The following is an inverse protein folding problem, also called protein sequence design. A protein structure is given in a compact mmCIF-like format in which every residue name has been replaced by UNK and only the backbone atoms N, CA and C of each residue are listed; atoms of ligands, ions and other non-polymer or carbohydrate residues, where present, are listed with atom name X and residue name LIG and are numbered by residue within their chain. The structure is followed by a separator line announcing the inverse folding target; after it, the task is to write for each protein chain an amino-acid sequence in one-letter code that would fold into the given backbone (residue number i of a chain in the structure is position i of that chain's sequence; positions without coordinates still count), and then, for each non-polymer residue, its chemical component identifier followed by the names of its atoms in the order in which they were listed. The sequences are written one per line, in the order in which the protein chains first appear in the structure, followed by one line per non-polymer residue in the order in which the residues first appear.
data_IF_922237703960
#
_entry.id   IF_922237703960
#
_cell.length_a   1.000
_cell.length_b   1.000
_cell.length_c   1.000
_cell.angle_alpha   90.00
_cell.angle_beta   90.00
_cell.angle_gamma   90.00
#
_symmetry.space_group_name_H-M   'P 1'
#
loop_
_entity.id
_entity.type
_entity.pdbx_description
1 polymer ?
#
# COMPACT_ATOMS: atom_id res chain seq x y z
N UNK A 1 -39.71 -49.00 37.11
CA UNK A 1 -38.89 -47.68 36.35
C UNK A 1 -38.11 -48.44 35.34
N UNK A 2 -39.26 -48.14 34.12
CA UNK A 2 -38.53 -48.79 32.59
C UNK A 2 -37.44 -48.27 32.15
N UNK A 3 -36.10 -49.11 31.74
CA UNK A 3 -34.86 -48.33 31.21
C UNK A 3 -35.00 -48.36 29.61
N UNK A 4 -36.06 -48.56 29.47
CA UNK A 4 -36.64 -48.57 27.87
C UNK A 4 -36.89 -46.79 27.67
N UNK A 5 -37.39 -46.14 28.57
CA UNK A 5 -37.53 -44.78 28.49
C UNK A 5 -36.24 -43.88 28.31
N UNK A 6 -35.31 -44.23 29.51
CA UNK A 6 -34.42 -43.74 29.35
C UNK A 6 -33.72 -43.38 28.09
N UNK A 7 -33.48 -44.57 27.07
CA UNK A 7 -32.60 -44.51 26.16
C UNK A 7 -33.33 -44.08 25.33
N UNK A 8 -34.38 -44.04 24.48
CA UNK A 8 -35.54 -43.19 24.05
C UNK A 8 -35.30 -41.39 24.07
N UNK A 9 -35.23 -40.96 25.52
CA UNK A 9 -34.69 -39.37 26.09
C UNK A 9 -33.27 -39.22 25.00
N UNK A 10 -32.36 -40.24 25.03
CA UNK A 10 -30.93 -39.88 25.02
C UNK A 10 -30.79 -39.49 22.88
N UNK A 11 -31.62 -40.63 22.57
CA UNK A 11 -31.73 -40.10 21.20
C UNK A 11 -32.30 -39.13 20.09
N UNK A 12 -32.57 -37.86 21.21
CA UNK A 12 -33.81 -37.00 20.68
C UNK A 12 -33.18 -35.55 21.42
N UNK A 13 -31.74 -35.18 21.43
CA UNK A 13 -31.17 -34.18 21.89
C UNK A 13 -30.40 -33.76 19.83
N UNK A 14 -31.38 -32.82 19.63
CA UNK A 14 -30.75 -32.07 18.26
C UNK A 14 -29.84 -31.85 19.04
N UNK A 15 -28.32 -31.82 18.01
CA UNK A 15 -27.10 -30.99 18.43
C UNK A 15 -27.55 -29.68 17.36
N UNK A 16 -27.82 -28.87 17.84
CA UNK A 16 -27.97 -27.47 17.84
C UNK A 16 -26.88 -26.50 18.58
N UNK A 17 -25.65 -27.22 18.69
CA UNK A 17 -24.28 -26.72 18.71
C UNK A 17 -24.58 -25.39 18.13
N UNK A 18 -25.21 -24.38 17.81
CA UNK A 18 -24.82 -23.10 17.39
C UNK A 18 -23.55 -23.12 17.63
N UNK A 19 -22.26 -23.46 16.60
CA UNK A 19 -21.05 -22.86 17.27
C UNK A 19 -21.05 -21.44 17.39
N UNK A 20 -21.01 -20.74 18.76
CA UNK A 20 -20.15 -19.95 18.71
C UNK A 20 -19.30 -19.85 18.67
N UNK A 21 -19.05 -19.12 17.54
CA UNK A 21 -17.42 -19.16 16.66
C UNK A 21 -17.35 -17.32 17.65
N UNK A 22 -16.82 -18.30 19.10
CA UNK A 22 -16.00 -17.12 19.57
C UNK A 22 -14.48 -16.90 18.88
N UNK A 23 -15.10 -15.54 18.31
CA UNK A 23 -14.19 -14.71 17.73
C UNK A 23 -13.46 -14.43 19.00
N UNK A 24 -12.50 -14.78 19.21
CA UNK A 24 -11.26 -14.13 20.42
C UNK A 24 -10.86 -13.03 19.89
N UNK A 25 -11.20 -11.67 21.02
CA UNK A 25 -10.85 -10.41 20.49
C UNK A 25 -9.33 -10.88 20.66
N UNK A 26 -8.80 -9.55 19.79
CA UNK A 26 -7.25 -9.92 19.00
C UNK A 26 -6.32 -10.04 20.77
N UNK A 27 -5.26 -10.45 20.79
CA UNK A 27 -4.08 -10.37 21.80
C UNK A 27 -4.77 -8.63 22.25
N UNK A 28 -4.41 -8.17 24.14
CA UNK A 28 -4.35 -6.69 24.18
C UNK A 28 -3.42 -6.37 23.55
N UNK A 29 -2.55 -6.81 23.06
CA UNK A 29 -1.58 -5.89 22.26
C UNK A 29 -1.00 -5.97 20.52
N UNK A 30 -2.50 -5.89 20.15
CA UNK A 30 -2.19 -6.06 18.46
C UNK A 30 -2.34 -4.63 17.96
N UNK A 31 -1.50 -4.69 17.12
CA UNK A 31 -0.39 -3.27 16.37
C UNK A 31 -0.99 -2.93 15.01
N UNK A 32 -1.46 -2.24 14.34
CA UNK A 32 -1.94 -1.70 13.01
C UNK A 32 -0.68 -0.38 12.83
N UNK A 33 -0.36 -0.97 11.35
CA UNK A 33 0.46 0.94 10.32
C UNK A 33 -0.30 0.82 9.35
N UNK A 34 -0.76 2.11 9.31
CA UNK A 34 -1.04 1.95 7.27
C UNK A 34 -0.56 2.79 7.05
N UNK A 35 0.47 2.36 6.33
CA UNK A 35 1.38 2.87 5.18
C UNK A 35 0.84 3.51 3.59
N UNK A 36 0.37 5.13 3.69
CA UNK A 36 -0.27 5.39 2.34
C UNK A 36 1.08 5.85 1.20
N UNK A 37 1.51 5.31 -0.27
CA UNK A 37 2.04 5.56 -0.89
C UNK A 37 1.08 6.60 -1.45
N UNK A 38 1.23 8.33 -1.16
CA UNK A 38 0.93 9.29 -2.37
C UNK A 38 1.53 9.27 -3.60
N UNK A 39 1.02 9.09 -4.62
CA UNK A 39 1.24 9.63 -6.15
C UNK A 39 0.90 7.70 -6.53
N UNK A 40 0.07 7.36 -6.52
CA UNK A 40 -0.36 5.97 -7.35
C UNK A 40 0.97 5.36 -8.43
N UNK A 41 2.29 4.74 -7.48
CA UNK A 41 3.30 3.94 -7.49
C UNK A 41 2.93 3.17 -8.75
N UNK A 42 3.91 2.88 -9.91
CA UNK A 42 4.06 1.78 -10.72
C UNK A 42 4.59 0.31 -9.91
N UNK A 43 2.98 -0.33 -9.48
CA UNK A 43 2.60 -1.61 -8.92
C UNK A 43 3.45 -3.05 -9.79
N UNK A 44 3.51 -2.78 -11.23
CA UNK A 44 3.73 -3.62 -11.81
C UNK A 44 5.29 -3.85 -12.36
N UNK A 45 5.86 -2.77 -11.72
CA UNK A 45 7.18 -2.69 -11.71
C UNK A 45 7.73 -3.05 -10.60
N UNK A 46 7.19 -2.99 -9.03
CA UNK A 46 7.14 -4.11 -8.17
C UNK A 46 7.32 -5.65 -7.85
N UNK A 47 5.85 -5.68 -8.41
CA UNK A 47 5.31 -7.25 -8.18
C UNK A 47 5.19 -7.54 -10.31
N UNK A 48 5.95 -7.88 -10.01
CA UNK A 48 6.94 -8.75 -11.59
C UNK A 48 5.69 -9.78 -12.09
N UNK A 49 5.09 -9.91 -13.04
CA UNK A 49 4.23 -11.07 -13.40
C UNK A 49 5.00 -11.38 -14.55
N UNK A 50 6.56 -12.68 -13.94
CA UNK A 50 7.86 -13.22 -14.31
C UNK A 50 6.83 -14.05 -15.83
N UNK A 51 5.63 -14.19 -15.65
CA UNK A 51 4.82 -15.05 -16.46
C UNK A 51 3.90 -14.52 -18.20
N UNK A 52 4.28 -13.29 -17.69
CA UNK A 52 3.55 -12.59 -18.95
C UNK A 52 4.31 -12.00 -19.69
N UNK A 53 4.31 -12.28 -20.98
CA UNK A 53 5.36 -11.54 -22.43
C UNK A 53 4.66 -10.53 -22.38
N UNK A 54 3.21 -10.25 -22.71
CA UNK A 54 2.39 -8.71 -22.63
C UNK A 54 3.49 -7.79 -21.38
N UNK A 55 3.70 -8.41 -20.63
CA UNK A 55 4.05 -7.32 -19.70
C UNK A 55 5.51 -6.83 -20.35
N UNK A 56 6.35 -7.44 -20.67
CA UNK A 56 7.82 -7.25 -21.26
C UNK A 56 7.67 -6.95 -22.61
N UNK A 57 6.61 -6.95 -23.93
CA UNK A 57 6.26 -6.42 -25.00
C UNK A 57 5.74 -5.08 -24.77
N UNK A 58 5.05 -4.19 -23.71
CA UNK A 58 4.38 -3.41 -22.98
C UNK A 58 5.29 -2.14 -22.46
N UNK A 59 6.52 -2.84 -22.04
CA UNK A 59 7.90 -2.08 -21.09
C UNK A 59 9.27 -2.48 -21.74
N UNK A 60 8.84 -1.83 -22.99
CA UNK A 60 10.52 -2.18 -23.59
C UNK A 60 11.36 -1.50 -22.94
N UNK A 61 11.63 -0.34 -22.21
CA UNK A 61 12.76 0.23 -21.52
C UNK A 61 12.32 -0.18 -19.78
N UNK A 62 11.20 -0.06 -19.23
CA UNK A 62 10.87 -0.53 -17.82
C UNK A 62 10.50 -1.26 -17.40
N UNK A 63 10.24 -2.37 -18.25
CA UNK A 63 10.38 -3.69 -17.71
C UNK A 63 11.71 -4.63 -16.62
N UNK A 64 11.37 -4.96 -15.48
CA UNK A 64 12.37 -5.34 -15.03
C UNK A 64 12.61 -7.10 -15.58
N UNK A 65 13.78 -7.10 -15.90
CA UNK A 65 14.35 -8.24 -16.41
C UNK A 65 14.30 -9.55 -15.65
N UNK A 66 14.06 -10.65 -16.25
CA UNK A 66 13.70 -11.86 -15.67
C UNK A 66 14.53 -12.44 -14.57
N UNK A 67 15.67 -12.43 -14.67
CA UNK A 67 17.02 -12.72 -13.99
C UNK A 67 17.09 -11.64 -13.31
N UNK A 68 16.93 -10.46 -13.36
CA UNK A 68 17.03 -9.42 -11.88
C UNK A 68 16.12 -9.29 -11.14
N UNK A 69 14.41 -10.04 -10.89
CA UNK A 69 13.81 -10.01 -10.25
C UNK A 69 13.78 -11.21 -9.49
N UNK A 70 13.33 -10.83 -7.88
CA UNK A 70 13.56 -11.67 -7.26
C UNK A 70 12.61 -12.62 -6.98
N UNK A 71 12.52 -14.20 -7.76
CA UNK A 71 11.25 -14.87 -7.47
C UNK A 71 10.39 -15.12 -6.34
N UNK A 72 9.36 -14.83 -6.71
CA UNK A 72 8.36 -15.10 -5.58
C UNK A 72 7.27 -16.62 -6.40
N UNK A 73 5.74 -16.69 -5.57
CA UNK A 73 5.31 -17.79 -5.84
C UNK A 73 4.24 -17.42 -7.10
N UNK A 74 3.56 -18.28 -7.96
CA UNK A 74 2.58 -17.94 -8.67
C UNK A 74 2.79 -17.45 -9.79
N UNK A 75 4.38 -17.28 -10.14
CA UNK A 75 4.84 -16.44 -11.58
C UNK A 75 5.32 -15.17 -11.10
N UNK A 76 5.03 -14.69 -10.09
CA UNK A 76 5.63 -13.24 -9.65
C UNK A 76 6.60 -13.36 -9.32
N UNK A 77 7.27 -12.12 -9.28
CA UNK A 77 8.85 -11.60 -8.96
C UNK A 77 8.58 -10.73 -8.15
N UNK A 78 9.58 -10.41 -7.14
CA UNK A 78 10.02 -9.00 -6.79
C UNK A 78 11.11 -7.95 -7.01
N UNK A 79 10.75 -6.79 -7.26
CA UNK A 79 11.47 -5.61 -8.03
C UNK A 79 12.80 -5.88 -7.15
N UNK A 80 14.09 -5.72 -8.06
CA UNK A 80 15.42 -6.02 -7.41
C UNK A 80 15.71 -4.72 -6.13
N UNK A 81 16.13 -4.01 -6.29
CA UNK A 81 15.86 -2.79 -5.36
C UNK A 81 15.09 -3.29 -3.84
N UNK A 82 14.07 -4.17 -3.85
CA UNK A 82 13.62 -4.09 -2.47
C UNK A 82 14.01 -5.78 -2.48
N UNK A 83 15.02 -6.71 -2.59
CA UNK A 83 14.88 -7.93 -2.77
C UNK A 83 15.76 -7.85 -1.37
N UNK A 84 16.67 -7.78 -1.21
CA UNK A 84 17.57 -7.11 0.52
C UNK A 84 17.15 -6.90 1.40
N UNK A 85 15.60 -5.86 1.50
CA UNK A 85 14.98 -5.38 2.67
C UNK A 85 13.54 -6.30 2.74
N UNK A 86 12.82 -6.98 1.71
CA UNK A 86 11.47 -7.46 1.65
C UNK A 86 11.61 -8.86 1.83
N UNK A 87 12.39 -9.60 0.67
CA UNK A 87 12.25 -10.93 0.39
C UNK A 87 12.80 -11.65 1.60
N UNK A 88 13.64 -11.06 2.75
CA UNK A 88 13.56 -12.07 3.91
C UNK A 88 12.37 -12.22 4.65
N UNK A 89 11.28 -11.17 4.75
CA UNK A 89 9.98 -11.36 5.49
C UNK A 89 9.41 -12.19 4.09
N UNK A 90 8.94 -12.38 3.40
CA UNK A 90 8.30 -12.82 2.34
C UNK A 90 8.88 -14.63 2.80
N UNK A 91 9.90 -14.73 2.78
CA UNK A 91 10.51 -15.90 3.03
C UNK A 91 10.25 -16.55 4.63
N UNK A 92 10.43 -15.79 5.58
CA UNK A 92 9.44 -16.07 6.60
C UNK A 92 7.76 -16.08 6.81
N UNK A 93 7.54 -15.85 5.94
CA UNK A 93 5.89 -15.79 5.70
C UNK A 93 5.43 -14.22 6.49
N UNK A 94 6.22 -13.31 6.36
CA UNK A 94 6.02 -12.10 7.48
C UNK A 94 5.58 -11.28 6.12
N UNK A 95 5.25 -11.31 4.96
CA UNK A 95 5.13 -10.39 3.84
C UNK A 95 3.98 -11.73 2.67
N UNK A 96 3.05 -10.91 2.47
CA UNK A 96 2.37 -10.79 1.39
C UNK A 96 2.19 -10.07 0.49
N UNK A 97 1.80 -10.12 -0.59
CA UNK A 97 1.03 -9.29 -1.25
C UNK A 97 -0.11 -9.36 -2.10
N UNK A 98 -0.76 -8.59 -2.48
CA UNK A 98 -2.95 -8.35 -2.92
C UNK A 98 -2.47 -7.66 -4.28
N UNK A 99 -1.80 -8.52 -4.99
CA UNK A 99 -2.33 -7.51 -6.40
C UNK A 99 -3.60 -7.40 -7.20
N UNK A 100 -4.15 -6.86 -7.99
CA UNK A 100 -5.15 -6.14 -8.24
C UNK A 100 -6.12 -5.26 -6.73
N UNK A 101 -5.30 -4.75 -6.46
CA UNK A 101 -5.92 -4.51 -5.20
C UNK A 101 -6.33 -2.78 -5.55
N UNK A 102 -7.43 -2.40 -5.22
CA UNK A 102 -7.76 -0.99 -5.25
C UNK A 102 -9.26 0.00 -4.66
N UNK A 103 -9.61 0.56 -5.10
CA UNK A 103 -11.27 1.29 -4.99
C UNK A 103 -11.49 0.72 -6.42
N UNK A 104 -13.33 0.99 -6.33
CA UNK A 104 -14.05 0.94 -7.15
C UNK A 104 -14.57 2.10 -7.86
N UNK A 105 -13.91 3.10 -7.26
CA UNK A 105 -13.84 4.81 -8.45
C UNK A 105 -12.70 4.15 -9.37
N UNK A 106 -13.50 4.72 -10.37
CA UNK A 106 -12.67 5.29 -11.83
C UNK A 106 -11.98 6.15 -11.62
N UNK A 107 -12.07 7.28 -10.69
CA UNK A 107 -11.27 8.78 -10.68
C UNK A 107 -9.64 8.17 -10.74
N UNK A 108 -9.11 8.77 -11.87
CA UNK A 108 -7.51 9.07 -11.49
C UNK A 108 -6.52 10.21 -10.92
N UNK A 109 -8.07 10.69 -10.64
CA UNK A 109 -7.49 12.53 -9.38
C UNK A 109 -7.15 12.01 -8.00
N UNK A 110 -5.23 12.59 -7.99
CA UNK A 110 -5.10 11.91 -6.79
C UNK A 110 -5.81 12.26 -5.71
N UNK A 111 -6.47 14.13 -5.68
CA UNK A 111 -6.94 14.03 -4.42
C UNK A 111 -8.26 13.79 -4.05
N UNK A 112 -8.90 13.58 -5.27
CA UNK A 112 -10.62 12.76 -5.50
C UNK A 112 -10.38 11.26 -4.46
N UNK A 113 -9.38 10.52 -5.08
CA UNK A 113 -8.96 8.74 -5.06
C UNK A 113 -8.67 8.93 -3.56
N UNK A 114 -7.71 9.97 -2.96
CA UNK A 114 -6.96 10.06 -1.72
C UNK A 114 -7.93 9.81 -0.69
N UNK A 115 -8.68 11.26 -1.23
CA UNK A 115 -10.01 11.27 -0.07
C UNK A 115 -10.85 10.70 0.27
N UNK A 116 -11.62 10.06 -0.64
CA UNK A 116 -11.80 8.77 -1.17
C UNK A 116 -11.74 7.64 0.02
N UNK A 117 -11.03 7.06 -0.17
CA UNK A 117 -10.12 5.91 0.51
C UNK A 117 -9.70 6.43 1.75
N UNK A 118 -9.40 7.61 2.03
CA UNK A 118 -9.35 7.83 3.59
C UNK A 118 -10.66 8.05 4.59
N UNK A 119 -11.87 8.32 3.46
CA UNK A 119 -12.88 8.66 4.14
C UNK A 119 -13.78 7.00 4.23
N UNK A 120 -12.87 5.82 3.80
CA UNK A 120 -13.39 4.34 3.49
C UNK A 120 -14.79 4.97 2.60
N UNK A 121 -15.11 5.67 1.42
CA UNK A 121 -16.04 6.12 1.01
C UNK A 121 -16.90 4.84 -0.56
N UNK A 122 -18.01 4.27 -0.63
CA UNK A 122 -18.14 3.47 -1.41
C UNK A 122 -17.85 4.05 -2.92
N UNK A 123 -17.82 3.04 -3.88
CA UNK A 123 -17.98 3.98 -5.24
C UNK A 123 -19.92 4.56 -5.31
N UNK A 124 -19.67 5.35 -6.63
CA UNK A 124 -21.43 5.85 -6.52
C UNK A 124 -21.64 7.16 -5.43
N UNK A 125 -23.06 7.86 -6.13
CA UNK A 125 -23.37 8.88 -4.97
C UNK A 125 -23.64 9.06 -3.67
N UNK A 126 -23.12 8.01 -3.47
CA UNK A 126 -23.96 7.38 -1.81
C UNK A 126 -23.08 8.75 -0.73
N UNK A 127 -24.20 9.35 0.05
CA UNK A 127 -23.51 10.38 1.11
C UNK A 127 -21.92 9.87 1.46
N UNK A 128 -21.12 10.58 1.38
CA UNK A 128 -19.27 10.32 1.76
C UNK A 128 -19.70 9.99 3.63
N UNK A 129 -18.66 9.05 4.18
CA UNK A 129 -19.12 9.08 5.73
C UNK A 129 -18.52 10.66 5.95
N UNK A 130 -18.58 11.11 7.48
CA UNK A 130 -18.53 12.12 8.02
C UNK A 130 -16.86 12.40 8.53
N UNK A 131 -16.15 11.18 8.19
CA UNK A 131 -14.73 10.98 9.13
C UNK A 131 -13.88 9.74 8.61
N UNK A 132 -12.66 9.91 8.76
CA UNK A 132 -11.62 8.89 8.29
C UNK A 132 -11.99 7.23 8.97
N UNK A 133 -11.58 6.67 8.08
CA UNK A 133 -12.26 5.08 8.47
C UNK A 133 -11.53 5.00 9.64
N UNK A 134 -9.81 5.24 9.98
CA UNK A 134 -9.07 4.82 11.10
C UNK A 134 -9.39 5.61 12.19
N UNK A 135 -10.27 7.00 12.31
CA UNK A 135 -10.74 7.57 12.96
C UNK A 135 -12.28 6.72 13.85
N UNK A 136 -13.14 5.85 12.78
CA UNK A 136 -14.27 5.16 12.57
C UNK A 136 -13.91 3.90 13.62
N UNK A 137 -12.53 3.81 13.11
CA UNK A 137 -12.17 2.32 13.56
C UNK A 137 -11.24 3.04 15.24
N UNK A 138 -10.57 3.78 15.81
CA UNK A 138 -10.59 3.74 16.93
C UNK A 138 -11.66 4.18 17.91
N UNK A 139 -12.34 4.90 17.20
CA UNK A 139 -13.83 4.73 17.88
C UNK A 139 -14.24 3.78 17.91
N UNK A 140 -14.35 2.51 17.63
CA UNK A 140 -15.06 1.40 17.98
C UNK A 140 -13.79 0.67 18.97
N UNK A 141 -12.50 0.88 19.11
CA UNK A 141 -11.96 0.22 19.76
C UNK A 141 -11.59 0.33 21.45
N UNK A 142 -12.66 1.31 21.73
CA UNK A 142 -12.50 1.91 23.08
C UNK A 142 -11.30 2.35 24.22
N UNK A 143 -11.35 3.24 24.68
CA UNK A 143 -10.56 4.24 24.85
C UNK A 143 -9.50 3.68 25.52
N UNK A 144 -9.04 2.63 25.97
CA UNK A 144 -8.14 1.25 26.40
C UNK A 144 -7.78 0.43 24.87
N UNK A 145 -8.41 0.00 24.82
CA UNK A 145 -7.53 -1.29 23.42
C UNK A 145 -7.26 -0.05 22.44
N UNK A 146 -7.58 1.12 22.10
CA UNK A 146 -7.37 1.54 20.70
C UNK A 146 -6.46 3.16 21.22
N UNK A 147 -5.23 3.06 20.73
CA UNK A 147 -3.97 4.34 21.21
C UNK A 147 -3.45 5.04 20.01
N UNK A 148 -4.36 5.37 19.03
CA UNK A 148 -4.27 5.65 17.81
C UNK A 148 -2.86 7.06 17.59
N UNK A 149 -2.19 6.94 16.47
CA UNK A 149 -1.97 8.41 16.35
C UNK A 149 -1.21 8.53 14.91
N UNK A 150 -0.89 10.12 14.30
CA UNK A 150 -0.65 10.17 13.27
C UNK A 150 0.42 10.53 13.56
N UNK A 151 1.14 10.40 12.14
CA UNK A 151 3.11 10.12 11.69
C UNK A 151 3.05 11.38 10.81
N UNK A 152 2.47 12.41 10.52
CA UNK A 152 2.21 13.37 9.51
C UNK A 152 2.67 14.72 9.76
N UNK A 153 2.78 15.63 9.04
CA UNK A 153 2.84 16.80 9.13
C UNK A 153 1.71 17.80 9.76
N UNK A 154 0.26 16.88 8.99
CA UNK A 154 -1.25 17.69 9.79
C UNK A 154 -2.27 16.82 10.15
N UNK A 155 -3.17 16.56 10.74
CA UNK A 155 -4.21 15.35 10.87
C UNK A 155 -4.46 15.27 9.71
N UNK A 156 -4.49 13.39 9.39
CA UNK A 156 -4.87 13.60 7.93
C UNK A 156 -6.06 13.26 8.04
N UNK A 157 -7.12 13.26 6.69
CA UNK A 157 -8.08 12.64 6.44
C UNK A 157 -9.05 11.39 7.18
N UNK A 158 -8.39 10.45 6.87
CA UNK A 158 -8.13 9.13 7.62
C UNK A 158 -8.35 9.04 8.95
N UNK A 159 -7.65 10.51 10.08
CA UNK A 159 -7.92 10.29 11.37
C UNK A 159 -8.78 11.30 11.87
N UNK A 160 -9.31 12.41 10.58
CA UNK A 160 -9.97 13.13 11.25
C UNK A 160 -11.96 12.94 11.78
N UNK A 161 -12.42 13.39 12.98
CA UNK A 161 -13.38 12.54 13.63
C UNK A 161 -13.39 13.07 14.63
N UNK A 162 -14.67 11.98 15.53
CA UNK A 162 -14.53 12.39 17.05
C UNK A 162 -13.44 11.64 17.97
N UNK A 163 -12.45 10.46 17.36
CA UNK A 163 -11.61 10.15 18.24
C UNK A 163 -11.14 11.19 18.35
N UNK A 164 -10.26 11.40 19.04
CA UNK A 164 -9.41 11.85 19.46
C UNK A 164 -7.81 11.56 19.17
N UNK A 165 -6.71 12.03 18.25
CA UNK A 165 -5.62 11.21 17.24
C UNK A 165 -4.86 12.25 17.81
N UNK A 166 -3.77 12.18 18.63
CA UNK A 166 -2.19 12.80 18.35
C UNK A 166 -1.69 12.75 17.18
N UNK A 167 -1.27 13.86 16.82
CA UNK A 167 -0.64 14.04 15.72
C UNK A 167 1.41 14.11 15.59
N UNK A 168 1.49 13.38 15.42
CA UNK A 168 3.17 13.69 15.61
C UNK A 168 3.90 13.57 14.50
N UNK A 169 4.90 15.03 14.50
CA UNK A 169 5.72 15.88 13.10
C UNK A 169 6.74 15.01 13.80
N UNK A 170 7.25 14.16 11.94
CA UNK A 170 8.52 13.30 12.51
C UNK A 170 9.47 14.19 11.89
N UNK A 171 9.06 15.27 11.08
CA UNK A 171 10.13 16.32 10.13
C UNK A 171 11.16 17.25 10.84
N UNK A 172 10.76 17.86 12.40
CA UNK A 172 11.72 17.94 13.05
C UNK A 172 12.37 19.71 12.77
N UNK A 173 11.42 20.93 12.65
CA UNK A 173 12.48 22.42 12.49
C UNK A 173 13.37 22.63 11.71
N UNK A 174 13.17 23.34 10.67
CA UNK A 174 13.30 23.82 9.89
C UNK A 174 13.98 23.28 7.84
N UNK A 175 12.77 23.15 6.80
CA UNK A 175 13.17 22.94 5.74
C UNK A 175 13.75 23.87 5.44
N UNK A 176 15.24 23.87 5.14
CA UNK A 176 16.00 24.60 4.18
C UNK A 176 16.07 23.38 2.67
N UNK A 177 15.50 23.43 1.79
CA UNK A 177 15.54 22.68 0.55
C UNK A 177 16.77 23.42 -0.19
N UNK A 178 17.78 22.36 -0.44
CA UNK A 178 19.19 22.87 -1.31
C UNK A 178 18.64 22.06 -2.01
N UNK A 179 17.82 21.89 -3.65
CA UNK A 179 18.09 21.17 -4.49
C UNK A 179 19.13 22.37 -5.10
N UNK A 180 20.34 21.01 -6.05
CA UNK A 180 21.37 21.49 -6.39
C UNK A 180 21.78 20.61 -8.15
N UNK A 181 20.67 21.09 -9.05
CA UNK A 181 20.60 20.45 -10.53
C UNK A 181 21.69 20.46 -10.47
N UNK A 182 22.85 19.50 -11.23
CA UNK A 182 23.45 19.52 -12.28
C UNK A 182 23.92 17.96 -12.95
N UNK A 183 23.35 17.73 -13.78
CA UNK A 183 23.80 16.63 -14.58
C UNK A 183 23.37 16.80 -16.04
N UNK A 184 22.14 17.41 -16.63
CA UNK A 184 21.87 17.82 -18.02
C UNK A 184 22.96 18.58 -18.79
N UNK A 185 23.34 19.40 -18.24
CA UNK A 185 24.62 20.04 -18.63
C UNK A 185 25.85 19.51 -19.14
N UNK A 186 26.42 18.30 -17.98
CA UNK A 186 27.12 17.59 -19.24
C UNK A 186 27.33 16.54 -19.70
N UNK A 187 25.51 16.05 -19.64
CA UNK A 187 25.15 15.59 -21.27
C UNK A 187 24.98 16.07 -22.17
N UNK A 188 24.94 17.50 -22.28
CA UNK A 188 24.74 18.25 -23.59
C UNK A 188 25.86 19.05 -23.68
N UNK A 189 27.16 18.76 -23.06
CA UNK A 189 28.67 19.33 -23.18
C UNK A 189 29.36 18.24 -24.06
N UNK A 190 29.15 16.24 -23.84
CA UNK A 190 29.09 15.46 -24.09
C UNK A 190 28.76 15.48 -26.04
N UNK A 191 27.75 15.90 -26.38
CA UNK A 191 27.58 15.73 -28.14
C UNK A 191 27.74 17.22 -28.43
N UNK A 192 28.09 18.24 -28.12
CA UNK A 192 28.58 19.45 -28.68
C UNK A 192 28.85 19.07 -30.18
N UNK A 193 28.74 20.12 -31.21
CA UNK A 193 29.45 20.12 -32.41
C UNK A 193 29.57 18.84 -32.85
N UNK A 194 28.66 17.65 -32.21
CA UNK A 194 28.01 15.97 -33.10
C UNK A 194 26.91 16.28 -34.21
N UNK A 195 26.59 15.37 -35.34
CA UNK A 195 25.45 15.17 -35.99
C UNK A 195 24.40 15.18 -34.78
N UNK A 196 24.19 15.00 -33.89
CA UNK A 196 23.12 14.58 -32.65
C UNK A 196 23.16 15.74 -31.78
N UNK A 197 23.90 16.81 -31.84
CA UNK A 197 23.63 18.08 -30.86
C UNK A 197 22.09 18.55 -30.36
N UNK A 198 21.68 19.10 -31.80
CA UNK A 198 20.33 19.59 -32.12
C UNK A 198 19.19 18.48 -31.27
N UNK A 199 19.47 17.05 -31.90
CA UNK A 199 18.15 16.37 -31.00
C UNK A 199 18.50 15.86 -29.63
N UNK A 200 19.84 15.92 -29.29
CA UNK A 200 20.27 15.51 -27.74
C UNK A 200 19.97 17.13 -26.62
N UNK A 201 20.24 18.24 -27.78
CA UNK A 201 19.57 19.76 -26.48
C UNK A 201 17.46 19.18 -26.39
N UNK A 202 17.21 19.35 -28.02
CA UNK A 202 15.92 19.09 -28.66
C UNK A 202 15.64 18.10 -26.84
N UNK A 203 15.82 16.75 -26.94
CA UNK A 203 15.60 15.91 -25.85
C UNK A 203 15.46 16.38 -24.78
N UNK A 204 16.61 16.89 -24.20
CA UNK A 204 17.47 17.40 -22.45
C UNK A 204 16.04 18.45 -22.84
N UNK A 205 15.47 19.34 -23.35
CA UNK A 205 14.73 20.43 -23.10
C UNK A 205 13.32 19.54 -23.09
N UNK A 206 13.16 19.30 -23.68
CA UNK A 206 11.62 18.29 -23.48
C UNK A 206 11.61 17.45 -21.99
N UNK A 207 12.88 16.78 -21.90
CA UNK A 207 13.11 16.24 -20.85
C UNK A 207 12.88 17.04 -19.55
N UNK A 208 13.38 18.37 -19.66
CA UNK A 208 13.75 19.45 -18.27
C UNK A 208 11.84 19.62 -18.64
N UNK A 209 11.25 20.28 -19.12
CA UNK A 209 9.66 20.75 -18.84
C UNK A 209 8.94 20.02 -18.07
N UNK A 210 9.55 18.08 -18.72
CA UNK A 210 8.43 17.43 -18.41
C UNK A 210 8.45 16.90 -17.11
N UNK A 211 9.84 17.11 -16.64
CA UNK A 211 10.58 17.29 -15.19
C UNK A 211 9.52 18.54 -14.45
N UNK A 212 9.90 19.53 -14.91
CA UNK A 212 9.51 20.42 -14.43
C UNK A 212 7.92 20.62 -14.03
N UNK A 213 7.32 19.96 -15.40
CA UNK A 213 5.77 19.74 -14.61
C UNK A 213 5.54 18.41 -13.88
N UNK A 214 6.29 17.58 -13.71
CA UNK A 214 6.32 16.41 -12.92
C UNK A 214 6.68 16.75 -11.16
N UNK A 215 7.19 17.69 -11.19
CA UNK A 215 7.71 18.40 -9.69
C UNK A 215 6.40 18.98 -9.18
N UNK A 216 5.47 19.82 -10.33
CA UNK A 216 4.50 20.28 -10.01
C UNK A 216 3.05 19.43 -9.21
N UNK A 217 3.13 18.36 -10.28
CA UNK A 217 1.89 16.91 -10.32
C UNK A 217 2.36 16.28 -8.95
N UNK A 218 3.69 15.78 -8.65
CA UNK A 218 3.97 15.73 -7.26
C UNK A 218 4.00 16.11 -6.04
N UNK A 219 4.12 17.04 -6.38
CA UNK A 219 3.66 18.14 -5.24
C UNK A 219 2.32 18.25 -4.33
N UNK A 220 1.42 18.09 -6.07
CA UNK A 220 -0.06 17.86 -5.55
C UNK A 220 -0.52 16.68 -4.69
N UNK A 221 0.48 15.31 -5.60
CA UNK A 221 -0.12 14.79 -5.23
C UNK A 221 0.32 13.76 -3.74
N UNK A 222 1.33 14.49 -3.55
CA UNK A 222 1.93 14.53 -2.28
C UNK A 222 1.20 15.04 -0.92
N UNK A 223 0.32 16.00 -1.22
CA UNK A 223 -0.81 16.67 -0.59
C UNK A 223 -0.19 16.81 0.94
N UNK A 224 1.18 17.26 1.08
CA UNK A 224 2.09 17.51 2.65
C UNK A 224 2.75 16.75 2.91
N UNK A 225 2.95 15.00 2.61
CA UNK A 225 3.37 13.58 2.42
C UNK A 225 4.98 14.38 3.06
N UNK A 226 6.05 14.10 3.50
CA UNK A 226 7.22 14.10 3.31
C UNK A 226 7.69 13.22 2.33
N UNK A 227 9.18 13.04 1.56
CA UNK A 227 9.68 12.26 0.69
C UNK A 227 10.78 10.93 1.92
N UNK A 228 11.23 10.36 0.63
CA UNK A 228 11.60 9.11 0.56
C UNK A 228 13.44 8.94 1.26
N UNK A 229 13.66 10.19 1.59
CA UNK A 229 15.27 10.19 2.05
C UNK A 229 15.56 10.10 3.27
N UNK A 230 14.68 10.60 3.98
CA UNK A 230 14.85 10.14 6.11
C UNK A 230 13.79 9.14 6.03
N UNK A 231 12.98 8.10 5.20
CA UNK A 231 12.17 7.96 5.65
C UNK A 231 12.61 6.78 6.48
N UNK A 232 14.01 5.81 6.17
CA UNK A 232 14.27 5.13 7.75
C UNK A 232 14.71 5.39 8.48
N UNK A 233 14.99 6.68 8.92
CA UNK A 233 15.04 6.97 10.44
C UNK A 233 13.51 7.59 11.02
N UNK A 234 12.86 8.38 10.23
CA UNK A 234 11.25 8.31 10.70
C UNK A 234 10.63 6.89 11.02
N UNK A 235 10.86 5.82 10.22
CA UNK A 235 10.30 4.40 10.48
C UNK A 235 10.79 4.21 11.76
N UNK A 236 11.74 4.21 11.92
CA UNK A 236 12.71 3.71 13.42
C UNK A 236 11.93 4.68 14.62
N UNK A 237 11.67 5.41 14.34
CA UNK A 237 11.06 6.37 15.54
C UNK A 237 9.52 5.87 15.44
N UNK A 238 8.91 6.13 14.52
CA UNK A 238 7.59 5.35 14.42
C UNK A 238 7.14 3.90 14.97
N UNK A 239 8.40 3.59 14.71
CA UNK A 239 8.57 1.60 15.50
C UNK A 239 8.41 2.10 17.16
N UNK A 240 9.46 2.77 17.35
CA UNK A 240 9.45 3.20 18.64
C UNK A 240 8.35 3.15 19.43
N UNK A 241 7.76 4.35 19.04
CA UNK A 241 5.97 5.09 19.55
C UNK A 241 5.62 4.19 19.17
N UNK A 242 5.48 3.56 18.62
CA UNK A 242 4.59 1.83 18.50
C UNK A 242 4.75 0.98 19.25
N UNK A 243 5.79 0.60 19.28
CA UNK A 243 5.87 -0.34 20.31
C UNK A 243 5.80 0.21 21.34
N UNK A 244 6.13 1.48 22.42
CA UNK A 244 6.15 1.48 23.36
C UNK A 244 4.71 2.55 23.92
N UNK A 245 3.81 3.02 23.23
CA UNK A 245 3.05 4.04 23.07
C UNK A 245 1.59 3.99 22.09
N UNK A 246 1.35 3.10 21.10
CA UNK A 246 0.53 3.27 20.34
C UNK A 246 0.49 2.30 19.39
N UNK A 247 -0.36 2.23 18.78
CA UNK A 247 -1.55 0.67 18.50
C UNK A 247 -1.89 0.68 17.23
N UNK A 248 -2.22 1.44 16.55
CA UNK A 248 -2.89 2.13 15.65
C UNK A 248 -2.69 3.30 15.15
N UNK A 249 -1.47 3.45 14.16
CA UNK A 249 -0.74 4.24 13.32
C UNK A 249 -1.36 4.73 11.45
N UNK A 250 -0.89 5.95 11.60
CA UNK A 250 -0.96 6.02 9.75
C UNK A 250 0.28 7.12 9.77
N UNK A 251 0.86 6.67 8.76
CA UNK A 251 1.65 7.90 7.78
C UNK A 251 1.68 7.86 6.40
N UNK A 252 1.65 9.24 5.74
CA UNK A 252 1.73 8.65 4.16
C UNK A 252 3.30 9.12 4.25
N UNK A 253 3.49 8.33 2.54
CA UNK A 253 4.88 9.07 2.21
C UNK A 253 4.59 9.22 0.46
N UNK A 254 5.41 10.83 0.59
CA UNK A 254 5.36 11.15 -0.79
C UNK A 254 6.44 10.86 -2.21
N UNK A 255 5.74 11.38 -2.76
CA UNK A 255 7.06 11.18 -4.30
C UNK A 255 6.56 10.43 -5.13
N UNK A 256 5.77 9.33 -5.35
CA UNK A 256 5.66 8.12 -5.54
C UNK A 256 4.42 8.42 -6.68
N UNK A 257 4.60 9.55 -7.71
CA UNK A 257 3.89 10.09 -8.79
C UNK A 257 5.18 10.74 -9.91
N UNK A 258 5.14 9.13 -9.92
CA UNK A 258 6.61 9.34 -11.42
C UNK A 258 6.42 8.99 -12.68
N UNK A 259 6.30 9.92 -13.53
CA UNK A 259 5.57 9.60 -15.08
C UNK A 259 6.59 9.28 -16.24
N UNK A 260 7.94 9.40 -16.20
CA UNK A 260 9.25 10.34 -17.13
C UNK A 260 10.46 9.17 -15.84
N UNK A 261 10.80 8.63 -17.14
CA UNK A 261 12.46 7.57 -17.01
C UNK A 261 12.25 7.47 -15.40
N UNK A 262 11.21 6.27 -15.13
CA UNK A 262 11.21 5.64 -13.55
C UNK A 262 12.62 4.75 -13.99
N UNK A 263 12.98 3.87 -14.93
CA UNK A 263 13.96 3.12 -15.23
C UNK A 263 13.08 1.98 -14.78
N UNK A 264 14.40 0.72 -15.43
CA UNK A 264 13.90 -0.76 -14.73
C UNK A 264 14.40 -0.90 -13.41
N UNK A 265 15.19 -2.11 -12.88
CA UNK A 265 15.91 -2.03 -12.21
C UNK A 265 17.13 -1.12 -11.14
N UNK A 266 17.11 0.18 -11.64
CA UNK A 266 17.55 1.19 -11.66
C UNK A 266 16.31 2.42 -11.80
N UNK A 267 17.14 3.58 -11.44
CA UNK A 267 16.14 4.98 -11.37
C UNK A 267 15.08 5.07 -10.28
N UNK A 268 14.72 6.42 -10.88
CA UNK A 268 13.96 7.32 -9.65
C UNK A 268 13.03 6.17 -8.73
N UNK A 269 12.12 5.33 -9.55
CA UNK A 269 11.06 4.24 -8.97
C UNK A 269 12.00 3.24 -8.54
N UNK A 270 13.35 2.83 -8.52
CA UNK A 270 13.76 1.79 -7.84
C UNK A 270 14.72 2.43 -6.70
N UNK A 271 14.75 3.34 -6.58
CA UNK A 271 15.29 4.14 -5.39
C UNK A 271 14.26 4.27 -4.54
N UNK A 272 13.52 5.46 -5.01
CA UNK A 272 12.49 5.24 -3.83
C UNK A 272 11.87 4.20 -3.23
N UNK A 273 11.56 2.67 -4.08
CA UNK A 273 11.28 1.76 -3.81
C UNK A 273 12.20 1.08 -2.96
N UNK A 274 13.09 1.00 -2.98
CA UNK A 274 14.87 0.50 -2.02
C UNK A 274 14.70 1.67 -0.89
N UNK A 275 14.82 2.27 -0.81
CA UNK A 275 14.27 3.32 0.67
C UNK A 275 12.63 3.12 1.69
N UNK A 276 11.64 2.91 1.06
CA UNK A 276 10.71 1.96 2.08
C UNK A 276 10.82 1.31 2.20
N UNK A 277 11.63 0.27 1.06
CA UNK A 277 11.78 -1.23 1.87
C UNK A 277 12.65 -1.29 2.82
N UNK A 278 13.75 -0.57 3.10
CA UNK A 278 14.65 -0.38 4.13
C UNK A 278 13.97 0.28 5.06
N UNK A 279 13.06 1.19 5.16
CA UNK A 279 12.19 1.91 5.98
C UNK A 279 11.52 0.71 6.62
N UNK A 280 10.74 0.50 6.04
CA UNK A 280 9.88 -1.20 6.68
C UNK A 280 10.82 -2.28 7.72
N UNK A 281 11.62 -2.52 6.78
CA UNK A 281 12.65 -3.33 7.52
C UNK A 281 13.33 -2.30 9.25
N UNK A 282 13.55 -1.51 8.68
CA UNK A 282 14.07 -0.59 10.26
C UNK A 282 12.85 -0.27 11.06
N UNK A 283 11.70 -0.73 10.87
CA UNK A 283 10.25 0.12 11.63
C UNK A 283 10.29 -1.48 11.86
N UNK A 284 10.10 -2.60 11.16
CA UNK A 284 10.07 -4.25 12.20
C UNK A 284 11.46 -4.02 12.83
N UNK A 285 12.79 -3.99 12.77
CA UNK A 285 13.82 -3.86 13.81
C UNK A 285 13.15 -2.92 14.68
N UNK A 286 12.30 -1.53 14.87
CA UNK A 286 12.55 -1.22 15.79
C UNK A 286 11.17 -1.04 16.77
N UNK A 287 10.38 -2.47 16.42
CA UNK A 287 9.23 -2.74 16.98
C UNK A 287 9.60 -3.79 17.66
N UNK A 288 10.67 -4.62 18.04
CA UNK A 288 11.60 -5.25 18.60
C UNK A 288 10.14 -6.80 18.82
N UNK A 289 10.34 -7.10 20.26
CA UNK A 289 9.13 -8.04 20.52
C UNK A 289 7.56 -7.54 20.29
N UNK A 290 7.35 -6.63 19.76
CA UNK A 290 5.94 -6.26 19.54
C UNK A 290 5.70 -6.19 18.19
N UNK A 291 6.70 -6.37 17.52
CA UNK A 291 6.95 -7.27 15.71
C UNK A 291 5.71 -8.39 15.39
N UNK A 292 5.87 -9.33 16.02
CA UNK A 292 4.86 -10.78 16.34
C UNK A 292 3.11 -10.47 16.65
N UNK A 293 2.73 -8.46 16.94
CA UNK A 293 2.03 -8.61 16.96
C UNK A 293 1.17 -7.68 15.97
N UNK A 294 2.41 -7.07 15.13
CA UNK A 294 2.02 -6.06 14.59
C UNK A 294 1.78 -5.94 12.80
N UNK A 295 0.80 -5.50 12.33
CA UNK A 295 0.73 -6.06 11.10
C UNK A 295 0.58 -4.79 10.40
N UNK A 296 1.27 -4.44 9.25
CA UNK A 296 1.80 -2.98 8.45
C UNK A 296 1.23 -3.26 7.08
N UNK A 297 0.09 -2.77 6.44
CA UNK A 297 -0.64 -2.28 5.30
C UNK A 297 0.04 -1.15 4.57
N UNK A 298 0.61 -1.49 4.12
CA UNK A 298 0.99 -0.59 2.81
C UNK A 298 -0.12 -0.16 1.32
N UNK A 299 -0.27 1.15 1.06
CA UNK A 299 -1.03 0.81 -0.11
C UNK A 299 -0.90 2.12 -0.77
N UNK A 300 -1.63 2.33 -2.06
CA UNK A 300 -1.53 3.66 -2.57
C UNK A 300 -3.23 3.49 -3.55
N UNK A 301 -3.06 5.12 -4.04
CA UNK A 301 -4.77 5.75 -3.94
C UNK A 301 -5.16 4.46 -5.57
N UNK A 302 -4.46 4.68 -6.22
CA UNK A 302 -4.55 3.88 -7.29
C UNK A 302 -3.22 3.33 -8.04
N UNK A 303 -3.15 2.19 -9.44
CA UNK A 303 -1.67 2.03 -9.83
C UNK A 303 -1.56 2.62 -11.27
N UNK A 304 -1.01 1.83 -11.99
CA UNK A 304 -0.03 2.77 -13.39
C UNK A 304 -0.85 2.19 -14.25
N UNK A 305 -0.46 2.53 -15.90
CA UNK A 305 -0.92 2.23 -16.73
C UNK A 305 0.42 0.76 -17.07
N UNK A 306 -0.16 -0.39 -17.46
CA UNK A 306 0.45 -1.45 -17.61
C UNK A 306 1.39 -1.11 -19.01
N UNK A 307 1.22 -0.33 -20.24
CA UNK A 307 2.07 0.44 -20.71
C UNK A 307 2.57 1.51 -20.66
N UNK A 308 4.10 1.20 -21.04
CA UNK A 308 5.10 2.44 -20.92
C UNK A 308 4.49 3.37 -21.95
N UNK A 309 4.17 5.06 -21.47
CA UNK A 309 4.49 6.17 -21.70
C UNK A 309 5.48 6.08 -22.90
N UNK A 310 5.40 7.18 -23.79
CA UNK A 310 6.44 8.27 -24.33
C UNK A 310 7.33 9.05 -23.95
N UNK A 311 7.40 8.92 -22.33
CA UNK A 311 8.38 9.27 -21.79
C UNK A 311 9.08 8.47 -20.52
N UNK A 312 9.05 6.90 -20.83
CA UNK A 312 10.15 5.59 -20.17
C UNK A 312 9.34 5.79 -19.08
N UNK A 313 8.49 6.07 -18.62
CA UNK A 313 7.63 6.39 -17.27
C UNK A 313 5.92 5.23 -17.73
N UNK A 314 5.22 5.88 -17.01
CA UNK A 314 3.61 5.12 -16.82
C UNK A 314 2.72 6.55 -16.74
N UNK A 315 1.84 6.31 -16.89
CA UNK A 315 0.38 7.07 -16.39
C UNK A 315 -0.54 6.86 -15.61
N UNK A 316 -1.03 7.32 -15.08
CA UNK A 316 -2.50 7.27 -14.17
C UNK A 316 -3.07 5.74 -14.49
N UNK A 317 -3.33 5.09 -13.83
CA UNK A 317 -4.04 3.99 -13.97
C UNK A 317 -5.18 3.75 -13.41
N UNK A 318 -5.67 2.14 -12.51
CA UNK A 318 -6.61 1.99 -11.66
C UNK A 318 -6.16 0.74 -10.85
N UNK A 319 -5.96 -0.76 -10.77
CA UNK A 319 -5.62 -1.66 -9.84
C UNK A 319 -4.00 -0.98 -9.79
N UNK A 320 -3.49 -1.62 -8.43
CA UNK A 320 -2.74 -1.29 -7.57
C UNK A 320 -1.93 -2.90 -6.94
N UNK A 321 -1.15 -2.61 -6.37
CA UNK A 321 -0.37 -4.13 -5.32
C UNK A 321 -0.57 -3.09 -3.96
N UNK A 322 -1.66 -4.03 -2.63
CA UNK A 322 -1.13 -3.82 -1.70
C UNK A 322 -0.57 -4.90 -0.96
N UNK A 323 0.60 -4.45 0.08
CA UNK A 323 1.56 -5.06 0.97
C UNK A 323 0.68 -5.62 2.24
N UNK A 324 0.79 -6.53 2.24
CA UNK A 324 0.82 -6.79 3.95
C UNK A 324 1.84 -7.52 4.44
N UNK A 325 2.94 -6.60 5.98
CA UNK A 325 4.03 -7.38 6.44
C UNK A 325 3.61 -7.29 7.59
N UNK A 326 4.05 -7.95 8.76
CA UNK A 326 3.88 -8.15 10.27
C UNK A 326 4.64 -9.92 10.44
N UNK A 327 4.37 -9.56 12.27
CA UNK A 327 5.39 -11.29 12.58
C UNK A 327 4.44 -11.97 13.01
N UNK A 328 2.81 -11.52 12.54
CA UNK A 328 1.95 -12.51 12.76
C UNK A 328 0.88 -12.44 11.59
N UNK A 329 2.04 -11.87 10.45
CA UNK A 329 1.16 -11.94 9.12
C UNK A 329 1.02 -13.64 8.35
N UNK A 330 0.45 -13.94 7.71
CA UNK A 330 0.57 -15.59 6.96
C UNK A 330 0.60 -15.32 5.80
N UNK A 331 2.17 -14.76 5.56
CA UNK A 331 2.56 -14.34 4.16
C UNK A 331 3.33 -15.19 2.99
N UNK A 332 4.52 -15.12 2.85
CA UNK A 332 5.41 -16.24 1.76
C UNK A 332 4.50 -16.43 0.61
N UNK A 333 2.95 -15.83 0.08
CA UNK A 333 2.74 -16.02 -1.21
C UNK A 333 1.89 -14.58 -1.43
N UNK A 334 0.85 -14.64 -2.42
CA UNK A 334 0.20 -13.54 -3.50
C UNK A 334 -0.83 -13.88 -2.57
N UNK A 335 -1.56 -13.03 -2.37
CA UNK A 335 -2.92 -13.48 -1.74
C UNK A 335 -3.92 -12.71 -2.89
N UNK A 336 -5.15 -12.54 -2.81
CA UNK A 336 -6.72 -12.68 -3.23
C UNK A 336 -6.93 -13.36 -4.64
N UNK A 337 -7.58 -12.77 -5.43
CA UNK A 337 -7.89 -12.98 -6.46
C UNK A 337 -7.04 -12.70 -7.64
N UNK A 338 -6.38 -13.35 -8.75
CA UNK A 338 -5.32 -13.28 -9.32
C UNK A 338 -5.99 -14.00 -10.97
N UNK A 339 -5.55 -12.54 -12.06
CA UNK A 339 -5.73 -12.75 -13.30
C UNK A 339 -4.30 -12.75 -14.10
N UNK A 340 -4.36 -13.28 -15.35
CA UNK A 340 -2.70 -13.58 -15.45
C UNK A 340 -3.04 -12.11 -16.56
N UNK A 341 -1.58 -11.65 -16.70
CA UNK A 341 -1.20 -10.43 -17.03
C UNK A 341 -1.80 -10.53 -18.81
N UNK A 342 -2.67 -10.33 -18.78
CA UNK A 342 -2.46 -9.77 -20.86
C UNK A 342 -3.59 -8.98 -21.21
N UNK A 343 -3.19 -8.22 -22.55
CA UNK A 343 -4.68 -7.52 -22.74
C UNK A 343 -6.15 -7.66 -22.32
N UNK A 344 -6.77 -8.83 -23.01
CA UNK A 344 -8.15 -9.26 -22.55
C UNK A 344 -8.25 -8.98 -20.64
N UNK A 345 -7.28 -8.98 -19.92
CA UNK A 345 -7.76 -9.55 -18.59
C UNK A 345 -7.93 -7.59 -18.03
N UNK A 346 -7.33 -6.72 -18.66
CA UNK A 346 -6.54 -5.06 -18.19
C UNK A 346 -8.13 -4.58 -17.85
N UNK A 347 -8.17 -3.77 -17.41
CA UNK A 347 -9.43 -2.80 -17.24
C UNK A 347 -8.84 -1.91 -18.28
N UNK A 348 -10.15 -1.58 -18.86
CA UNK A 348 -9.70 -0.17 -20.26
C UNK A 348 -8.91 -0.71 -21.25
N UNK A 349 -8.27 -2.23 -21.60
CA UNK A 349 -7.24 -2.46 -22.42
C UNK A 349 -5.49 -1.58 -21.55
N UNK A 350 -6.08 -0.92 -20.73
CA UNK A 350 -4.88 0.03 -20.14
C UNK A 350 -4.31 -0.45 -18.62
N UNK A 351 -5.36 -0.82 -17.53
CA UNK A 351 -4.78 -0.92 -16.07
C UNK A 351 -5.13 -2.38 -15.70
N UNK A 352 -4.34 -2.44 -14.34
CA UNK A 352 -4.79 -4.12 -13.81
C UNK A 352 -6.16 -3.74 -13.31
N UNK A 353 -7.00 -4.81 -13.15
CA UNK A 353 -8.08 -4.66 -12.75
C UNK A 353 -8.22 -4.36 -11.11
N UNK A 354 -9.60 -4.00 -10.92
CA UNK A 354 -9.63 -3.87 -9.27
C UNK A 354 -10.48 -5.49 -8.94
N UNK A 355 -9.88 -6.45 -8.16
CA UNK A 355 -10.35 -7.38 -8.07
C UNK A 355 -10.48 -7.91 -5.79
N UNK A 356 -9.79 -6.96 -5.77
CA UNK A 356 -9.51 -6.78 -4.23
C UNK A 356 -9.94 -5.12 -3.88
N UNK A 357 -11.23 -4.63 -3.61
CA UNK A 357 -11.62 -3.50 -2.45
C UNK A 357 -10.66 -3.38 -1.44
N UNK A 358 -10.23 -2.20 -1.40
CA UNK A 358 -9.46 -1.98 -0.10
C UNK A 358 -10.77 -1.92 1.20
N UNK A 359 -11.72 -1.45 1.05
CA UNK A 359 -12.55 -1.50 2.72
C UNK A 359 -12.25 -3.05 2.56
N UNK A 360 -13.27 -3.63 1.59
CA UNK A 360 -13.29 -5.24 2.07
C UNK A 360 -11.75 -6.04 2.30
N UNK A 361 -10.65 -5.11 1.77
CA UNK A 361 -10.09 -5.85 2.42
C UNK A 361 -9.42 -5.52 4.04
N UNK A 362 -9.62 -3.99 4.14
CA UNK A 362 -9.63 -3.72 5.65
C UNK A 362 -10.16 -4.39 6.19
N UNK A 363 -11.74 -4.23 6.65
CA UNK A 363 -12.91 -4.94 6.95
C UNK A 363 -12.52 -6.05 7.17
N UNK A 364 -11.95 -6.95 6.59
CA UNK A 364 -11.51 -8.64 6.67
C UNK A 364 -10.18 -8.52 7.70
N UNK A 365 -9.63 -7.42 7.67
CA UNK A 365 -8.08 -7.78 8.39
C UNK A 365 -8.76 -6.94 9.66
N UNK A 366 -9.93 -6.02 9.88
CA UNK A 366 -10.12 -5.33 11.47
C UNK A 366 -10.78 -6.40 11.90
N UNK A 367 -11.55 -7.20 11.49
CA UNK A 367 -12.63 -8.40 11.45
C UNK A 367 -11.68 -9.55 12.65
N UNK A 368 -10.68 -9.83 11.85
CA UNK A 368 -9.47 -10.62 12.62
C UNK A 368 -8.96 -10.38 13.43
N UNK A 369 -8.04 -8.90 13.48
CA UNK A 369 -7.23 -8.60 13.96
C UNK A 369 -7.74 -8.09 15.67
N UNK A 370 -9.08 -7.36 15.38
CA UNK A 370 -9.52 -6.82 16.60
C UNK A 370 -10.99 -7.30 16.92
N UNK A 371 -11.42 -8.37 16.11
CA UNK A 371 -12.61 -9.31 16.81
C UNK A 371 -13.89 -8.90 16.38
N UNK A 372 -13.83 -7.50 15.63
CA UNK A 372 -15.11 -6.89 15.04
C UNK A 372 -16.21 -7.61 14.49
N UNK A 373 -17.42 -7.30 14.96
CA UNK A 373 -18.67 -8.20 14.47
C UNK A 373 -18.83 -7.37 13.65
N UNK A 374 -20.21 -7.93 12.51
CA UNK A 374 -20.28 -7.17 11.39
C UNK A 374 -21.36 -5.70 11.63
N UNK A 375 -21.67 -5.35 12.64
CA UNK A 375 -22.04 -4.23 12.98
C UNK A 375 -20.85 -3.40 13.28
N UNK A 376 -20.08 -3.59 13.90
CA UNK A 376 -18.78 -2.82 13.71
C UNK A 376 -18.51 -2.71 12.79
N UNK A 377 -18.28 -3.46 12.27
CA UNK A 377 -17.37 -3.44 10.73
C UNK A 377 -18.03 -2.12 9.61
N UNK A 378 -19.50 -2.54 9.62
CA UNK A 378 -20.34 -1.32 9.23
C UNK A 378 -20.30 -0.48 9.70
N UNK A 379 -19.51 -0.06 11.07
CA UNK A 379 -19.58 1.26 11.61
C UNK A 379 -18.40 1.89 10.84
N UNK A 380 -17.03 1.26 10.20
CA UNK A 380 -15.99 1.81 10.06
C UNK A 380 -15.97 1.70 8.53
N UNK A 381 -16.82 0.61 7.85
CA UNK A 381 -17.41 0.79 6.21
C UNK A 381 -18.50 0.31 5.99
N UNK A 382 -19.34 1.31 6.01
CA UNK A 382 -20.86 1.05 5.49
C UNK A 382 -20.79 0.99 4.12
N UNK A 383 -21.50 -0.26 4.07
CA UNK A 383 -21.83 -0.87 2.92
C UNK A 383 -20.67 -1.94 2.06
N UNK A 384 -19.24 -1.91 2.70
CA UNK A 384 -18.63 -2.47 2.31
C UNK A 384 -18.79 -3.97 3.03
N UNK A 385 -18.19 -5.38 1.86
CA UNK A 385 -18.42 -6.52 2.18
C UNK A 385 -17.41 -7.29 2.89
N UNK A 386 -16.91 -7.55 3.84
CA UNK A 386 -15.64 -8.05 4.48
C UNK A 386 -14.92 -9.00 3.58
N UNK A 387 -13.64 -9.07 3.53
CA UNK A 387 -12.96 -10.42 2.50
C UNK A 387 -11.96 -10.75 3.14
N UNK A 388 -12.06 -12.00 3.68
CA UNK A 388 -11.57 -12.83 4.63
C UNK A 388 -9.75 -13.36 3.78
N UNK A 389 -9.57 -12.48 3.03
CA UNK A 389 -7.97 -13.18 2.74
C UNK A 389 -6.70 -14.33 3.77
N UNK A 390 -7.43 -14.30 4.78
CA UNK A 390 -6.88 -14.98 5.96
C UNK A 390 -4.96 -14.72 6.11
N UNK A 391 -4.80 -13.49 5.45
CA UNK A 391 -3.38 -12.78 6.44
C UNK A 391 -3.11 -12.39 7.59
N UNK A 392 -3.90 -12.59 8.29
CA UNK A 392 -3.74 -12.93 9.68
C UNK A 392 -4.62 -13.54 10.70
#
# INVERSE_FOLDING_TARGET
MHRRQLLKLAAAAPLTLYGTRLLAAGPPDTRLLVVFMRGAYDAASLLVPTTSEFYYESRPHIAIARDAAAALSDGWALHPAVKDSLLPFYQRGELAFVPFAGTDDASRSHFETQNRIELGRAGGSGAAPASGFLNRLAAQLDGKAGRPAAFTEDVPQIFRGQARVPNIDLGGAKRKSRLTADSSSAIAQMYQGTGLDASVNEGLAAMGQARAALEAEMREANGGAGNTEKLEQEARRIGTFMAERYNLGFVDVGGWDTHVGQGAANGVLATKLGQLGRALAAYAQAMGPAWRHTTVVVISEFGRTLRENGNKGTDHGHGSVYWVLGGGVRGGRIAGEQVAVKRDTLFQDRDYPVLTDYRALFAGLFGRLYGLDAQRLQAVFPGARPLDLKLV
#
